data_IF_532867486155
#
_entry.id   IF_532867486155
#
_cell.length_a   1.000
_cell.length_b   1.000
_cell.length_c   1.000
_cell.angle_alpha   90.00
_cell.angle_beta   90.00
_cell.angle_gamma   90.00
#
_symmetry.space_group_name_H-M   'P 1'
#
loop_
_entity.id
_entity.type
_entity.pdbx_description
1 polymer ?
#
# COMPACT_ATOMS: atom_id res chain seq x y z
N UNK A 1 13.92 5.62 11.02
CA UNK A 1 12.98 6.74 11.79
C UNK A 1 11.83 6.03 11.62
N UNK A 2 10.69 6.06 12.37
CA UNK A 2 9.35 5.24 12.52
C UNK A 2 8.07 6.25 11.70
N UNK A 3 7.55 6.36 11.08
CA UNK A 3 6.39 7.40 9.99
C UNK A 3 5.03 6.21 10.93
N UNK A 4 4.55 7.21 10.55
CA UNK A 4 3.27 7.39 11.08
C UNK A 4 1.94 7.77 10.24
N UNK A 5 1.08 6.73 9.80
CA UNK A 5 0.23 6.52 8.49
C UNK A 5 -1.00 6.62 8.99
N UNK A 6 -1.80 7.52 8.70
CA UNK A 6 -3.24 7.64 8.60
C UNK A 6 -4.28 6.61 7.93
N UNK A 7 -4.95 5.53 8.32
CA UNK A 7 -5.64 4.40 7.67
C UNK A 7 -6.65 5.34 7.67
N UNK A 8 -7.51 5.89 6.60
CA UNK A 8 -8.30 6.49 5.95
C UNK A 8 -9.56 5.52 5.78
N UNK A 9 -10.31 4.52 6.59
CA UNK A 9 -11.00 3.73 6.14
C UNK A 9 -12.39 4.19 6.58
N UNK A 10 -12.85 5.41 6.52
CA UNK A 10 -14.40 5.89 6.40
C UNK A 10 -15.11 5.81 5.02
N UNK A 11 -16.76 6.27 5.00
CA UNK A 11 -16.65 6.13 3.46
C UNK A 11 -17.56 7.72 2.86
N UNK A 12 -17.64 8.46 4.13
CA UNK A 12 -18.20 9.93 4.19
C UNK A 12 -16.90 10.70 3.82
N UNK A 13 -17.23 11.62 2.95
CA UNK A 13 -15.70 12.54 1.66
C UNK A 13 -15.64 13.84 3.03
N UNK A 14 -16.79 14.58 3.80
CA UNK A 14 -16.94 15.62 4.60
C UNK A 14 -15.95 14.99 6.28
N UNK A 15 -16.20 13.62 6.30
CA UNK A 15 -15.98 12.76 7.74
C UNK A 15 -14.17 12.27 7.22
N UNK A 16 -13.87 12.05 6.47
CA UNK A 16 -12.51 11.83 5.67
C UNK A 16 -12.14 13.36 5.56
N UNK A 17 -12.28 14.20 5.23
CA UNK A 17 -12.03 15.47 5.36
C UNK A 17 -11.28 16.12 6.82
N UNK A 18 -12.18 16.08 7.43
CA UNK A 18 -11.92 16.52 9.44
C UNK A 18 -11.39 15.90 9.90
N UNK A 19 -10.93 14.56 9.80
CA UNK A 19 -10.33 13.64 10.00
C UNK A 19 -8.51 13.69 9.89
N UNK A 20 -8.51 14.16 8.46
CA UNK A 20 -7.62 14.20 7.97
C UNK A 20 -6.97 15.60 8.45
N UNK A 21 -7.27 16.66 8.01
CA UNK A 21 -6.92 17.87 8.63
C UNK A 21 -6.46 17.82 10.26
N UNK A 22 -7.07 17.18 10.75
CA UNK A 22 -7.01 16.82 12.52
C UNK A 22 -5.78 16.28 12.54
N UNK A 23 -5.48 15.36 12.37
CA UNK A 23 -4.51 14.35 11.91
C UNK A 23 -3.00 14.92 11.41
N UNK A 24 -3.32 15.95 10.41
CA UNK A 24 -2.21 16.27 9.94
C UNK A 24 -1.23 16.58 11.03
N UNK A 25 -1.38 17.33 11.39
CA UNK A 25 -0.25 17.52 12.55
C UNK A 25 1.28 16.75 13.09
N UNK A 26 0.43 15.41 12.70
CA UNK A 26 0.83 14.06 13.47
C UNK A 26 2.04 12.93 12.54
N UNK A 27 0.98 13.03 11.36
CA UNK A 27 1.24 11.90 10.65
C UNK A 27 2.20 12.39 9.49
N UNK A 28 2.95 11.13 9.00
CA UNK A 28 3.58 11.51 8.14
C UNK A 28 2.70 10.84 6.33
N UNK A 29 2.31 10.41 6.17
CA UNK A 29 1.23 9.76 5.10
C UNK A 29 -0.43 9.66 5.49
N UNK A 30 -1.01 9.75 4.21
CA UNK A 30 -2.41 9.07 4.18
C UNK A 30 -2.81 8.22 3.68
N UNK A 31 -3.44 7.21 3.84
CA UNK A 31 -3.58 6.15 3.23
C UNK A 31 -5.20 5.78 3.20
N UNK A 32 -5.56 5.92 1.46
CA UNK A 32 -6.89 5.40 1.34
C UNK A 32 -7.30 4.55 1.22
N UNK A 33 -8.38 3.63 1.16
CA UNK A 33 -8.58 2.28 0.86
C UNK A 33 -9.98 2.81 -0.06
N UNK A 34 -10.25 1.33 -0.53
CA UNK A 34 -11.79 1.14 -1.14
C UNK A 34 -12.71 2.12 -0.86
N UNK A 35 -13.49 1.96 0.67
CA UNK A 35 -14.86 2.56 1.05
C UNK A 35 -14.77 4.17 0.68
N UNK A 36 -13.45 4.53 0.88
CA UNK A 36 -13.89 5.70 0.70
C UNK A 36 -13.33 6.41 -0.98
N UNK A 37 -12.78 5.44 -1.94
CA UNK A 37 -12.43 6.01 -3.19
C UNK A 37 -14.03 5.38 -4.11
N UNK A 38 -14.63 4.38 -3.63
CA UNK A 38 -15.54 4.09 -4.19
C UNK A 38 -16.89 4.75 -4.02
N UNK A 39 -17.15 5.76 -3.01
CA UNK A 39 -17.95 6.30 -2.31
C UNK A 39 -17.65 7.88 -2.84
N UNK A 40 -16.64 8.38 -3.20
CA UNK A 40 -16.08 9.87 -3.37
C UNK A 40 -15.40 9.46 -5.02
N UNK A 41 -15.11 9.03 -5.33
CA UNK A 41 -14.35 8.56 -6.51
C UNK A 41 -12.75 9.28 -6.47
N UNK A 42 -11.99 8.84 -7.66
CA UNK A 42 -10.35 9.10 -7.54
C UNK A 42 -10.36 10.62 -6.81
N UNK A 43 -10.95 11.63 -7.30
CA UNK A 43 -11.03 13.13 -7.09
C UNK A 43 -10.85 12.98 -5.79
N UNK A 44 -11.11 12.44 -4.72
CA UNK A 44 -10.88 12.67 -3.50
C UNK A 44 -9.44 12.90 -2.77
N UNK A 45 -8.32 12.94 -3.89
CA UNK A 45 -7.15 13.03 -3.28
C UNK A 45 -6.79 14.41 -3.86
N UNK A 46 -7.38 15.60 -4.52
CA UNK A 46 -7.58 16.86 -4.91
C UNK A 46 -7.92 17.75 -3.10
N UNK A 47 -8.86 16.74 -2.83
CA UNK A 47 -9.64 17.42 -1.53
C UNK A 47 -8.48 16.90 -0.46
N UNK A 48 -7.97 15.58 -0.42
CA UNK A 48 -6.54 15.49 0.65
C UNK A 48 -5.21 16.13 0.09
N UNK A 49 -4.98 16.69 -0.81
CA UNK A 49 -3.86 17.56 -0.80
C UNK A 49 -3.80 18.62 -0.26
N UNK A 50 -4.38 19.17 0.79
CA UNK A 50 -4.11 20.63 1.04
C UNK A 50 -3.28 20.74 2.42
N UNK A 51 -2.83 19.42 3.23
CA UNK A 51 -2.04 19.24 4.12
C UNK A 51 -0.52 18.92 3.41
N UNK A 52 -0.87 18.28 2.17
CA UNK A 52 0.88 18.71 1.99
C UNK A 52 1.41 17.19 1.65
N UNK A 53 0.46 16.25 2.33
CA UNK A 53 0.91 14.74 2.64
C UNK A 53 0.83 13.93 1.90
N UNK A 54 1.46 12.86 2.03
CA UNK A 54 1.73 11.65 0.95
C UNK A 54 0.84 10.69 0.67
N UNK A 55 0.06 10.77 -0.26
CA UNK A 55 -1.01 9.91 -0.34
C UNK A 55 -1.09 8.80 -1.01
N UNK A 56 -1.26 7.34 0.09
CA UNK A 56 -0.73 6.05 -0.25
C UNK A 56 -2.57 5.38 -0.89
N UNK A 57 -2.55 4.93 -1.76
CA UNK A 57 -3.62 4.11 -2.46
C UNK A 57 -3.61 2.16 -2.09
N UNK A 58 -4.40 2.45 -1.16
CA UNK A 58 -4.54 0.94 -0.24
C UNK A 58 -5.65 0.06 -1.37
N UNK A 59 -4.95 -0.02 -2.36
CA UNK A 59 -6.26 -0.80 -3.26
C UNK A 59 -6.01 -2.06 -3.34
N UNK A 60 -4.75 -2.64 -2.90
CA UNK A 60 -3.98 -4.30 -3.01
C UNK A 60 -4.74 -4.79 -4.12
N UNK A 61 -3.76 -4.10 -5.34
CA UNK A 61 -3.77 -4.14 -6.54
C UNK A 61 -3.53 -6.22 -6.85
N UNK A 62 -4.31 -6.80 -7.74
CA UNK A 62 -4.34 -7.94 -7.44
C UNK A 62 -4.75 -9.05 -9.29
N UNK A 63 -4.36 -8.16 -10.23
CA UNK A 63 -4.82 -8.32 -11.59
C UNK A 63 -3.52 -9.44 -12.14
N UNK A 64 -4.14 -9.49 -13.50
CA UNK A 64 -3.19 -9.70 -14.34
C UNK A 64 -1.93 -8.22 -14.95
N UNK A 65 -1.05 -8.46 -15.46
CA UNK A 65 -0.12 -7.37 -15.69
C UNK A 65 -0.02 -6.55 -16.52
N UNK A 66 -1.13 -6.26 -17.09
CA UNK A 66 -1.92 -5.97 -18.11
C UNK A 66 -2.78 -4.69 -17.41
N UNK A 67 -3.72 -5.43 -16.72
CA UNK A 67 -4.51 -4.63 -15.77
C UNK A 67 -4.29 -4.04 -14.75
N UNK A 68 -3.36 -4.20 -14.31
CA UNK A 68 -2.67 -3.81 -13.33
C UNK A 68 -1.70 -2.37 -13.34
N UNK A 69 -0.94 -2.60 -14.65
CA UNK A 69 -0.49 -1.31 -15.37
C UNK A 69 -1.80 -0.28 -15.48
N UNK A 70 -2.63 -0.72 -16.12
CA UNK A 70 -3.71 0.27 -16.30
C UNK A 70 -4.24 0.86 -14.82
N UNK A 71 -4.61 0.01 -14.07
CA UNK A 71 -4.92 0.27 -12.43
C UNK A 71 -3.51 1.31 -11.99
N UNK A 72 -2.42 1.10 -12.08
CA UNK A 72 -1.52 1.81 -11.26
C UNK A 72 -1.59 3.45 -12.23
N UNK A 73 -1.49 3.18 -13.45
CA UNK A 73 -1.41 4.36 -14.20
C UNK A 73 -2.61 5.38 -13.81
N UNK A 74 -4.30 4.84 -13.67
CA UNK A 74 -4.99 5.48 -12.97
C UNK A 74 -5.03 6.39 -11.69
N UNK A 75 -4.49 5.41 -10.56
CA UNK A 75 -4.27 5.94 -9.04
C UNK A 75 -2.93 6.95 -9.82
N UNK A 76 -1.66 6.39 -9.97
CA UNK A 76 -1.30 8.04 -10.20
C UNK A 76 -0.88 8.84 -11.10
N UNK A 77 -2.10 9.05 -12.09
CA UNK A 77 -2.80 10.08 -12.73
C UNK A 77 -4.01 10.71 -11.84
N UNK A 78 -3.96 9.83 -10.64
CA UNK A 78 -5.19 10.53 -9.84
C UNK A 78 -4.50 11.55 -8.48
N UNK A 79 -3.42 11.87 -8.62
CA UNK A 79 -2.10 12.22 -7.62
C UNK A 79 -2.04 11.21 -6.29
N UNK A 80 -2.45 10.51 -6.20
CA UNK A 80 -1.80 9.60 -5.46
C UNK A 80 -0.16 9.28 -5.38
N UNK A 81 0.65 9.12 -4.43
CA UNK A 81 2.41 8.93 -4.42
C UNK A 81 2.98 7.70 -4.36
N UNK A 82 2.06 6.74 -3.75
CA UNK A 82 1.98 5.29 -3.48
C UNK A 82 0.96 4.57 -3.76
N UNK A 83 1.67 3.17 -4.14
CA UNK A 83 0.64 2.37 -4.79
C UNK A 83 0.82 1.38 -3.85
N UNK A 84 -0.28 -0.16 -3.29
CA UNK A 84 -0.06 -1.08 -2.46
C UNK A 84 -0.48 -2.04 -3.27
N UNK A 85 0.16 -3.24 -3.71
CA UNK A 85 -0.01 -4.40 -4.35
C UNK A 85 -0.19 -5.50 -3.64
N UNK A 86 -0.68 -6.33 -4.03
CA UNK A 86 -0.80 -8.39 -3.38
C UNK A 86 0.41 -8.46 -4.09
N UNK A 87 1.18 -9.23 -3.28
CA UNK A 87 2.91 -10.00 -4.10
C UNK A 87 2.64 -11.61 -4.54
N UNK A 88 1.02 -12.17 -3.92
CA UNK A 88 0.37 -13.73 -4.20
C UNK A 88 0.31 -13.29 -5.86
N UNK A 89 0.11 -12.84 -6.53
CA UNK A 89 -0.36 -12.83 -8.15
C UNK A 89 1.57 -12.99 -9.37
N UNK A 90 2.24 -13.08 -8.37
CA UNK A 90 3.63 -13.49 -8.98
C UNK A 90 4.14 -12.34 -9.37
N UNK A 91 5.77 -12.33 -10.14
CA UNK A 91 6.29 -11.49 -10.04
C UNK A 91 6.18 -10.32 -11.43
N UNK A 92 5.83 -11.02 -12.55
CA UNK A 92 5.39 -10.00 -13.55
C UNK A 92 4.28 -9.40 -12.85
N UNK A 93 3.31 -9.39 -12.77
CA UNK A 93 2.15 -8.77 -12.32
C UNK A 93 2.68 -7.75 -10.89
N UNK A 94 3.69 -8.18 -10.03
CA UNK A 94 3.83 -7.28 -9.34
C UNK A 94 4.96 -6.38 -9.65
N UNK A 95 5.63 -6.38 -10.63
CA UNK A 95 6.86 -5.78 -11.32
C UNK A 95 5.80 -4.76 -12.05
N UNK A 96 4.50 -4.90 -12.75
CA UNK A 96 4.10 -4.22 -13.72
C UNK A 96 3.35 -2.69 -12.73
N UNK A 97 3.04 -3.25 -11.70
CA UNK A 97 2.53 -2.19 -10.62
C UNK A 97 3.91 -1.53 -10.02
N UNK A 98 5.19 -2.01 -10.07
CA UNK A 98 6.55 -1.29 -9.49
C UNK A 98 6.84 -0.27 -10.76
N UNK A 99 7.11 -1.03 -11.87
CA UNK A 99 7.38 -0.02 -12.80
C UNK A 99 6.43 1.11 -12.83
N UNK A 100 5.28 0.84 -13.07
CA UNK A 100 4.41 2.24 -13.11
C UNK A 100 4.84 4.02 -12.20
N UNK A 101 4.74 2.94 -10.50
CA UNK A 101 4.86 3.74 -9.51
C UNK A 101 6.16 4.37 -10.15
N UNK A 102 7.25 3.88 -10.35
CA UNK A 102 8.65 4.06 -10.15
C UNK A 102 8.74 5.50 -11.42
N UNK A 103 7.62 5.18 -12.82
CA UNK A 103 7.34 5.58 -13.94
C UNK A 103 6.99 7.67 -13.62
N UNK A 104 6.19 7.35 -12.89
CA UNK A 104 5.93 8.74 -11.87
C UNK A 104 6.16 9.43 -10.92
N UNK A 105 7.32 8.39 -10.51
CA UNK A 105 8.36 9.15 -9.39
C UNK A 105 7.47 8.89 -7.98
N UNK A 106 6.68 7.65 -7.92
CA UNK A 106 6.08 7.26 -6.59
C UNK A 106 6.64 6.10 -6.31
N UNK A 107 6.11 5.28 -5.44
CA UNK A 107 6.44 4.22 -4.54
C UNK A 107 5.33 2.71 -4.86
N UNK A 108 5.83 1.70 -4.75
CA UNK A 108 4.82 0.44 -4.22
C UNK A 108 5.25 -0.30 -3.51
N UNK A 109 4.22 -0.38 -2.40
CA UNK A 109 4.34 -1.45 -1.37
C UNK A 109 3.72 -3.27 -1.74
N UNK A 110 4.21 -4.20 -1.76
CA UNK A 110 3.60 -5.56 -1.77
C UNK A 110 3.52 -5.96 -0.51
N UNK A 111 2.07 -6.30 -0.58
CA UNK A 111 1.47 -6.89 0.33
C UNK A 111 2.25 -8.53 0.67
N UNK A 112 3.14 -8.82 2.03
CA UNK A 112 3.47 -9.65 2.26
C UNK A 112 2.84 -10.81 2.93
N UNK A 113 1.86 -10.20 3.62
CA UNK A 113 0.85 -10.56 4.69
C UNK A 113 -0.38 -10.29 5.27
N UNK A 114 -1.50 -10.79 4.99
CA UNK A 114 -2.37 -9.66 5.84
C UNK A 114 -2.56 -10.40 6.93
N UNK A 115 -3.51 -9.19 8.01
CA UNK A 115 -3.46 -9.25 9.49
C UNK A 115 -4.84 -10.29 9.75
N UNK A 116 -5.59 -10.35 8.95
CA UNK A 116 -7.49 -10.88 9.98
C UNK A 116 -6.60 -12.41 9.83
N UNK A 117 -7.36 -13.34 10.41
CA UNK A 117 -7.34 -14.76 11.06
C UNK A 117 -7.41 -15.42 9.56
N UNK A 118 -8.01 -16.00 8.40
CA UNK A 118 -8.02 -16.31 7.36
C UNK A 118 -7.18 -16.54 6.64
N UNK A 119 -6.08 -15.07 7.06
CA UNK A 119 -4.82 -14.88 6.06
C UNK A 119 -3.93 -16.44 6.05
N UNK A 120 -4.44 -16.99 7.34
CA UNK A 120 -3.57 -18.09 7.47
C UNK A 120 -3.77 -19.05 7.13
N UNK A 121 -4.74 -19.15 6.53
CA UNK A 121 -5.18 -20.46 5.25
C UNK A 121 -4.20 -20.27 4.23
N UNK A 122 -3.72 -19.05 3.66
CA UNK A 122 -2.81 -18.82 2.22
C UNK A 122 -1.66 -18.93 2.52
N UNK A 123 -1.49 -17.97 4.03
CA UNK A 123 0.16 -17.08 4.08
C UNK A 123 0.79 -17.63 5.17
N UNK A 124 1.08 -19.29 4.58
CA UNK A 124 1.52 -20.56 5.86
C UNK A 124 2.90 -21.00 5.14
N UNK A 125 3.19 -21.86 5.94
CA UNK A 125 4.77 -22.49 5.25
C UNK A 125 5.89 -21.57 4.51
N UNK A 126 5.91 -20.63 4.90
CA UNK A 126 7.16 -19.52 3.90
C UNK A 126 6.68 -18.78 2.94
N UNK A 127 5.48 -18.54 2.85
CA UNK A 127 4.60 -18.11 2.04
C UNK A 127 4.93 -16.67 1.72
N UNK A 128 4.90 -15.56 3.14
CA UNK A 128 4.93 -14.48 3.38
C UNK A 128 6.62 -14.29 2.90
N UNK A 129 7.35 -15.01 3.37
CA UNK A 129 8.66 -15.06 3.34
C UNK A 129 9.21 -14.97 1.52
N UNK A 130 8.46 -15.83 0.90
CA UNK A 130 8.93 -15.83 -0.37
C UNK A 130 8.28 -14.62 -1.21
N UNK A 131 7.23 -14.04 -0.91
CA UNK A 131 6.48 -13.09 -1.22
C UNK A 131 7.20 -11.54 -0.91
N UNK A 132 7.94 -10.97 0.56
CA UNK A 132 8.80 -10.79 0.66
C UNK A 132 10.39 -10.51 -0.08
N UNK A 133 11.16 -12.03 -0.26
CA UNK A 133 11.99 -11.92 -1.29
C UNK A 133 11.42 -11.57 -2.83
N UNK A 134 10.32 -11.96 -2.50
CA UNK A 134 9.96 -11.49 -4.63
C UNK A 134 9.78 -9.77 -4.40
N UNK A 135 9.32 -9.28 -3.36
CA UNK A 135 9.10 -7.44 -3.37
C UNK A 135 11.00 -7.25 -3.95
N UNK A 136 11.37 -7.34 -2.69
CA UNK A 136 12.99 -7.71 -2.64
C UNK A 136 13.68 -7.96 -4.51
N UNK A 137 13.56 -8.62 -5.12
CA UNK A 137 13.53 -8.87 -6.22
C UNK A 137 13.11 -8.03 -7.61
N UNK A 138 12.07 -7.74 -7.26
CA UNK A 138 11.13 -7.02 -8.12
C UNK A 138 11.20 -5.53 -7.77
N UNK A 139 12.33 -5.11 -7.02
CA UNK A 139 12.76 -3.73 -6.55
C UNK A 139 11.36 -2.88 -6.12
N UNK A 140 10.79 -3.46 -5.32
CA UNK A 140 9.55 -2.66 -4.62
C UNK A 140 10.47 -2.12 -3.67
N UNK A 141 9.33 -1.00 -2.72
CA UNK A 141 9.67 0.11 -2.17
C UNK A 141 9.92 -0.29 -0.75
N UNK A 142 8.74 -1.01 -0.34
CA UNK A 142 8.74 -1.96 0.85
C UNK A 142 7.56 -2.90 0.58
N UNK A 143 7.25 -3.54 1.79
CA UNK A 143 5.95 -4.62 1.93
C UNK A 143 4.89 -3.96 3.35
N UNK A 144 4.08 -4.92 3.39
CA UNK A 144 2.70 -4.85 4.09
C UNK A 144 3.16 -5.87 4.71
N UNK A 145 3.14 -5.90 6.47
CA UNK A 145 3.25 -7.02 7.19
C UNK A 145 2.56 -6.93 8.27
N UNK A 146 1.95 -7.77 9.19
CA UNK A 146 0.82 -7.96 9.96
C UNK A 146 1.19 -7.60 11.32
N UNK A 147 0.88 -6.26 11.58
CA UNK A 147 1.77 -6.10 13.07
C UNK A 147 0.97 -6.48 13.89
N UNK A 148 -0.01 -7.29 14.40
CA UNK A 148 -0.56 -8.30 14.93
C UNK A 148 -0.26 -9.46 15.18
N UNK A 149 1.44 -9.57 14.77
CA UNK A 149 2.11 -10.92 14.87
C UNK A 149 3.54 -10.10 14.48
N UNK A 150 4.15 -10.07 15.53
CA UNK A 150 5.16 -8.82 15.98
C UNK A 150 6.79 -9.49 15.43
N UNK A 151 6.67 -10.97 15.65
CA UNK A 151 7.44 -12.27 15.40
C UNK A 151 7.41 -12.48 13.91
N UNK A 152 6.33 -12.32 13.04
CA UNK A 152 6.35 -11.88 11.30
C UNK A 152 7.20 -10.94 10.93
N UNK A 153 7.10 -9.95 11.48
CA UNK A 153 7.35 -8.43 11.12
C UNK A 153 9.05 -8.77 11.15
N UNK A 154 9.51 -9.38 12.37
CA UNK A 154 10.75 -9.66 12.72
C UNK A 154 11.14 -10.60 11.84
N UNK A 155 10.56 -11.76 11.50
CA UNK A 155 11.32 -12.27 10.12
C UNK A 155 10.84 -11.95 8.79
N UNK A 156 10.37 -11.11 8.67
CA UNK A 156 10.27 -10.18 7.28
C UNK A 156 11.42 -9.31 7.34
N UNK A 157 11.46 -8.55 8.21
CA UNK A 157 12.47 -7.51 7.98
C UNK A 157 14.25 -8.41 7.78
N UNK A 158 14.46 -9.56 8.24
CA UNK A 158 15.37 -10.06 7.92
C UNK A 158 15.37 -10.27 6.66
N UNK A 159 14.41 -10.55 5.79
CA UNK A 159 14.07 -10.49 4.32
C UNK A 159 14.50 -9.53 2.99
N UNK A 160 13.93 -8.63 4.28
CA UNK A 160 14.13 -7.18 2.95
C UNK A 160 14.53 -6.00 3.32
N UNK A 161 15.63 -6.23 4.91
CA UNK A 161 16.75 -5.29 4.94
C UNK A 161 16.31 -4.13 5.69
N UNK A 162 16.91 -2.79 4.85
CA UNK A 162 16.39 -1.66 5.28
C UNK A 162 15.02 -1.46 4.64
N UNK A 163 14.50 -1.55 3.70
CA UNK A 163 13.06 -1.50 2.93
C UNK A 163 12.16 -1.11 4.25
N UNK A 164 11.22 -0.37 3.87
CA UNK A 164 10.29 -0.07 4.19
C UNK A 164 8.86 -1.41 4.80
N UNK A 165 8.66 -1.25 5.85
CA UNK A 165 7.41 -2.50 6.51
C UNK A 165 6.37 -1.35 6.71
N UNK A 166 5.31 -1.22 6.11
CA UNK A 166 4.31 -0.79 6.60
C UNK A 166 3.18 -1.96 7.59
N UNK A 167 2.46 -0.97 8.56
CA UNK A 167 1.60 -2.36 9.31
C UNK A 167 0.48 -1.84 9.55
#
# INVERSE_FOLDING_TARGET
MTELILALDVSDRKEALNIAEACAPFIDAIKVGYPLVLSTGLSITEDLAGPGLPLIADFKVADIPNTNRLICEAVFSAGFDAVIAHGFVGADAARACIEVAHSHSGAAYIVAEMSHPGATEFFHDGVAERIAALAVRCRADGIIAPATRPERVARLREIVGDKAIYS
#
